data_IF_162081416553
#
_entry.id   IF_162081416553
#
_cell.length_a   1.000
_cell.length_b   1.000
_cell.length_c   1.000
_cell.angle_alpha   90.00
_cell.angle_beta   90.00
_cell.angle_gamma   90.00
#
_symmetry.space_group_name_H-M   'P 1'
#
loop_
_entity.id
_entity.type
_entity.pdbx_description
1 polymer ?
#
# COMPACT_ATOMS: atom_id res chain seq x y z
N UNK A 1 -9.47 8.35 19.33
CA UNK A 1 -9.40 7.93 17.99
C UNK A 1 -8.31 5.93 18.02
N UNK A 2 -8.97 5.09 16.97
CA UNK A 2 -8.32 4.28 16.73
C UNK A 2 -7.80 3.62 15.44
N UNK A 3 -6.82 4.21 15.30
CA UNK A 3 -6.07 4.50 13.97
C UNK A 3 -5.76 3.11 13.56
N UNK A 4 -6.62 3.35 12.17
CA UNK A 4 -7.00 2.25 11.34
C UNK A 4 -5.99 1.75 9.86
N UNK A 5 -4.85 0.94 10.14
CA UNK A 5 -3.65 1.01 9.32
C UNK A 5 -4.50 0.41 7.60
N UNK A 6 -5.20 -0.84 7.72
CA UNK A 6 -6.03 -1.08 6.65
C UNK A 6 -7.33 -0.80 6.54
N UNK A 7 -7.98 -0.23 5.53
CA UNK A 7 -9.25 0.03 5.53
C UNK A 7 -10.00 -0.01 3.48
N UNK A 8 -10.93 -0.79 3.97
CA UNK A 8 -11.45 -1.14 2.61
C UNK A 8 -10.33 -2.62 1.75
N UNK A 9 -9.29 -3.39 2.05
CA UNK A 9 -8.62 -3.79 1.51
C UNK A 9 -7.40 -3.05 0.94
N UNK A 10 -7.04 -1.90 1.64
CA UNK A 10 -6.23 -0.98 1.15
C UNK A 10 -5.74 -0.01 2.45
N UNK A 11 -4.42 0.31 2.44
CA UNK A 11 -4.15 1.17 3.45
C UNK A 11 -5.21 2.50 3.72
N UNK A 12 -5.35 2.55 4.95
CA UNK A 12 -6.19 3.63 4.72
C UNK A 12 -5.51 5.84 4.25
N UNK A 13 -6.96 6.07 3.98
CA UNK A 13 -6.84 7.28 3.25
C UNK A 13 -5.43 8.20 4.09
N UNK A 14 -5.64 8.17 5.43
CA UNK A 14 -4.51 8.73 6.03
C UNK A 14 -2.86 8.35 6.03
N UNK A 15 -2.74 7.03 6.15
CA UNK A 15 -1.33 6.47 5.85
C UNK A 15 -1.08 6.45 4.78
N UNK A 16 -1.92 6.10 3.77
CA UNK A 16 -1.38 6.99 2.36
C UNK A 16 -0.45 8.65 1.69
N UNK A 17 -1.65 9.09 2.76
CA UNK A 17 -1.17 10.38 2.43
C UNK A 17 -0.20 10.77 3.71
N UNK A 18 0.23 9.77 4.35
CA UNK A 18 1.41 10.71 5.24
C UNK A 18 2.52 9.76 4.94
N UNK A 19 2.34 8.50 4.26
CA UNK A 19 3.84 8.01 2.95
C UNK A 19 4.10 9.23 2.49
N UNK A 20 2.91 9.86 1.18
CA UNK A 20 3.61 10.60 0.60
C UNK A 20 3.75 11.97 0.71
N UNK A 21 3.68 12.37 2.01
CA UNK A 21 3.98 13.47 3.07
C UNK A 21 5.52 13.57 3.40
N UNK A 22 5.27 12.39 4.10
CA UNK A 22 7.07 12.01 4.79
C UNK A 22 7.98 11.81 3.26
N UNK A 23 7.49 11.14 2.60
CA UNK A 23 8.50 10.53 1.22
C UNK A 23 8.97 12.07 0.90
N UNK A 24 8.37 12.76 0.84
CA UNK A 24 8.40 14.39 -0.06
C UNK A 24 9.16 15.30 1.04
N UNK A 25 9.19 14.84 2.52
CA UNK A 25 9.89 15.79 3.54
C UNK A 25 11.67 14.84 3.60
N UNK A 26 11.36 13.68 3.40
CA UNK A 26 12.81 13.12 3.23
C UNK A 26 13.16 13.51 1.78
N UNK A 27 12.69 14.00 0.75
CA UNK A 27 13.55 14.14 -0.05
C UNK A 27 13.91 15.64 -0.03
N UNK A 28 13.08 16.48 0.28
CA UNK A 28 13.31 18.23 0.58
C UNK A 28 14.44 18.46 1.41
N UNK A 29 14.23 17.63 2.46
CA UNK A 29 14.76 18.47 4.06
C UNK A 29 16.26 18.10 4.01
N UNK A 30 16.69 16.84 3.26
CA UNK A 30 17.86 17.02 2.90
C UNK A 30 19.06 17.36 2.10
N UNK A 31 18.17 18.17 1.33
CA UNK A 31 18.67 18.67 0.09
C UNK A 31 18.95 20.18 0.42
N UNK A 32 18.45 21.03 1.61
CA UNK A 32 18.56 22.04 2.51
C UNK A 32 19.69 21.76 3.47
N UNK A 33 19.67 20.73 3.74
CA UNK A 33 20.45 20.95 5.19
C UNK A 33 21.63 20.08 5.57
N UNK A 34 21.81 18.85 4.33
CA UNK A 34 22.86 18.19 4.84
C UNK A 34 24.07 18.55 3.47
N UNK A 35 24.93 17.74 3.60
CA UNK A 35 25.98 17.73 2.61
C UNK A 35 26.06 16.45 2.01
N UNK A 36 26.28 16.34 0.52
CA UNK A 36 25.97 14.91 -0.41
C UNK A 36 27.01 14.03 0.24
N UNK A 37 26.17 13.20 0.65
CA UNK A 37 26.88 11.92 1.55
C UNK A 37 26.08 10.60 1.68
N UNK A 38 26.70 9.40 1.68
CA UNK A 38 25.85 8.30 1.85
C UNK A 38 24.64 8.09 2.30
N UNK A 39 24.51 9.16 3.44
CA UNK A 39 23.04 9.36 4.60
C UNK A 39 22.32 10.38 3.24
N UNK A 40 22.90 11.38 3.37
CA UNK A 40 21.84 11.90 2.18
C UNK A 40 21.15 10.88 1.39
N UNK A 41 21.65 10.01 0.32
CA UNK A 41 21.20 9.15 -1.02
C UNK A 41 20.55 8.31 -0.13
N UNK A 42 20.96 7.98 1.11
CA UNK A 42 20.05 6.75 1.88
C UNK A 42 18.81 7.57 2.18
N UNK A 43 18.45 8.78 2.31
CA UNK A 43 17.27 9.56 2.93
C UNK A 43 16.42 9.52 1.79
N UNK A 44 17.24 9.98 0.74
CA UNK A 44 16.81 9.88 -0.60
C UNK A 44 15.43 8.95 -1.38
N UNK A 45 16.57 8.04 -0.99
CA UNK A 45 16.20 6.94 -1.97
C UNK A 45 15.36 6.17 -1.13
N UNK A 46 14.86 6.39 0.41
CA UNK A 46 14.11 6.32 1.23
C UNK A 46 12.96 6.95 1.13
N UNK A 47 12.70 8.11 0.53
CA UNK A 47 11.67 9.10 0.64
C UNK A 47 10.88 9.01 -0.67
N UNK A 48 11.60 8.91 -1.84
CA UNK A 48 11.19 8.17 -2.90
C UNK A 48 10.54 6.98 -2.94
N UNK A 49 10.86 6.10 -2.36
CA UNK A 49 10.30 4.49 -2.12
C UNK A 49 9.16 5.19 -1.61
N UNK A 50 8.56 5.99 0.12
CA UNK A 50 7.75 6.42 0.77
C UNK A 50 6.62 6.85 -0.25
N UNK A 51 6.86 7.59 -0.96
CA UNK A 51 6.30 8.46 -2.17
C UNK A 51 5.25 7.73 -3.19
N UNK A 52 6.29 6.95 -3.87
CA UNK A 52 6.09 6.04 -4.17
C UNK A 52 4.67 5.00 -3.62
N UNK A 53 4.89 4.35 -2.77
CA UNK A 53 4.03 3.66 -1.72
C UNK A 53 2.85 4.37 -1.38
N UNK A 54 3.06 5.59 -1.14
CA UNK A 54 1.45 6.12 -0.95
C UNK A 54 0.94 6.55 -1.88
N UNK A 55 1.63 7.25 -3.05
CA UNK A 55 0.76 7.58 -4.63
C UNK A 55 0.46 5.79 -5.20
N UNK A 56 0.99 4.98 -5.05
CA UNK A 56 0.22 3.27 -5.65
C UNK A 56 -0.74 3.31 -5.06
N UNK A 57 -0.33 3.07 -3.74
CA UNK A 57 -1.75 2.84 -2.66
C UNK A 57 -3.23 3.98 -3.38
N UNK A 58 -2.97 4.82 -3.09
CA UNK A 58 -4.05 6.07 -3.82
C UNK A 58 -4.48 5.27 -5.10
N UNK A 59 -3.59 5.11 -5.98
CA UNK A 59 -3.80 4.88 -7.37
C UNK A 59 -4.95 3.35 -7.02
N UNK A 60 -3.95 2.90 -6.55
CA UNK A 60 -4.83 1.56 -6.57
C UNK A 60 -6.80 2.07 -5.71
N UNK A 61 -6.58 2.07 -5.18
CA UNK A 61 -7.72 2.94 -4.51
C UNK A 61 -8.71 3.44 -5.19
N UNK A 62 -8.50 4.27 -6.15
CA UNK A 62 -9.24 5.00 -7.49
C UNK A 62 -9.49 3.82 -8.29
N UNK A 63 -8.73 3.02 -8.75
CA UNK A 63 -9.13 1.49 -9.26
C UNK A 63 -9.97 0.57 -8.63
N UNK A 64 -10.60 0.56 -7.89
CA UNK A 64 -11.20 -0.18 -6.59
C UNK A 64 -9.85 -1.53 -6.34
N UNK A 65 -8.53 -1.28 -6.84
CA UNK A 65 -8.01 -2.43 -6.76
C UNK A 65 -8.16 -2.44 -4.51
N UNK A 66 -7.74 -3.54 -4.39
CA UNK A 66 -7.90 -3.73 -2.66
C UNK A 66 -6.91 -4.87 -2.40
N UNK A 67 -5.32 -4.53 -2.36
CA UNK A 67 -4.49 -5.31 -2.41
C UNK A 67 -4.64 -6.38 -1.26
N UNK A 68 -5.36 -6.24 0.12
CA UNK A 68 -5.25 -6.41 1.30
C UNK A 68 -6.71 -7.33 1.45
N UNK A 69 -7.43 -7.67 0.37
CA UNK A 69 -8.77 -7.98 0.53
C UNK A 69 -8.93 -9.15 0.94
N UNK A 70 -9.65 -10.07 1.10
CA UNK A 70 -9.55 -11.77 1.38
C UNK A 70 -10.83 -12.24 0.75
N UNK A 71 -11.56 -11.13 0.04
CA UNK A 71 -12.30 -11.71 -1.47
C UNK A 71 -12.13 -12.65 -1.84
N UNK A 72 -10.38 -12.86 -2.53
CA UNK A 72 -10.23 -13.86 -3.22
C UNK A 72 -10.57 -15.51 -2.45
N UNK A 73 -10.24 -15.64 -1.26
CA UNK A 73 -10.82 -16.59 -0.62
C UNK A 73 -12.31 -16.98 -0.28
N UNK A 74 -12.93 -15.96 -0.64
CA UNK A 74 -14.80 -16.46 -0.82
C UNK A 74 -14.72 -17.27 -2.67
N UNK A 75 -14.26 -16.41 -3.70
CA UNK A 75 -13.65 -16.97 -4.88
C UNK A 75 -13.25 -18.64 -4.57
N UNK A 76 -12.19 -18.83 -4.14
CA UNK A 76 -11.76 -20.34 -3.70
C UNK A 76 -12.55 -21.29 -3.41
N UNK A 77 -13.38 -20.74 -2.20
CA UNK A 77 -14.26 -21.88 -1.51
C UNK A 77 -15.69 -22.23 -2.88
N UNK A 78 -15.95 -21.39 -3.79
CA UNK A 78 -16.85 -21.34 -4.62
C UNK A 78 -16.68 -22.42 -5.78
N UNK A 79 -15.57 -22.75 -5.88
CA UNK A 79 -14.36 -23.92 -6.73
C UNK A 79 -14.59 -25.40 -5.85
N UNK A 80 -14.09 -25.05 -5.00
CA UNK A 80 -14.36 -26.01 -3.72
C UNK A 80 -15.69 -26.87 -3.76
N UNK A 81 -16.56 -25.81 -3.65
CA UNK A 81 -18.36 -26.15 -3.34
C UNK A 81 -18.93 -27.17 -4.57
N UNK A 82 -17.97 -27.36 -5.84
CA UNK A 82 -19.09 -27.30 -7.01
C UNK A 82 -18.28 -29.21 -7.46
N UNK A 83 -16.95 -29.35 -6.74
CA UNK A 83 -16.35 -30.50 -7.07
C UNK A 83 -17.37 -31.58 -6.52
N UNK A 84 -17.83 -31.63 -5.17
CA UNK A 84 -18.62 -32.24 -4.17
C UNK A 84 -20.68 -32.51 -4.78
N UNK A 85 -20.81 -31.88 -5.86
CA UNK A 85 -22.09 -32.22 -6.46
C UNK A 85 -22.10 -32.84 -7.61
N UNK A 86 -20.60 -32.63 -8.17
CA UNK A 86 -20.42 -33.65 -9.66
C UNK A 86 -20.13 -35.39 -9.28
N UNK A 87 -19.99 -35.78 -7.84
CA UNK A 87 -19.77 -37.09 -7.59
C UNK A 87 -21.26 -37.96 -7.39
N UNK A 88 -22.21 -37.13 -6.99
CA UNK A 88 -23.56 -37.78 -6.85
C UNK A 88 -24.66 -38.09 -8.19
N UNK A 89 -24.10 -38.23 -9.44
CA UNK A 89 -24.76 -38.96 -10.50
C UNK A 89 -24.51 -40.36 -11.23
#
# INVERSE_FOLDING_TARGET
>A
MKIRLIEDGNFSRWLRTAFFVVGALLIVLPTKFMESSWLWFGLLLCGLVLMALGSYASRAHTLGIKPFDNSYKKARKSYEARDNEQDQS
#
